data_IF_253834993832
#
_entry.id   IF_253834993832
#
_cell.length_a   1.000
_cell.length_b   1.000
_cell.length_c   1.000
_cell.angle_alpha   90.00
_cell.angle_beta   90.00
_cell.angle_gamma   90.00
#
_symmetry.space_group_name_H-M   'P 1'
#
loop_
_entity.id
_entity.type
_entity.pdbx_description
1 polymer ?
#
# COMPACT_ATOMS: atom_id res chain seq x y z
N UNK A 1 2.89 3.91 -21.92
CA UNK A 1 2.26 3.52 -21.44
C UNK A 1 0.46 3.63 -21.39
N UNK A 2 -0.36 3.20 -21.47
CA UNK A 2 -1.71 3.94 -21.05
C UNK A 2 -1.72 4.05 -19.51
N UNK A 3 -2.95 4.91 -19.07
CA UNK A 3 -3.12 4.81 -17.37
C UNK A 3 -3.68 3.25 -17.17
N UNK A 4 -4.19 3.06 -17.72
CA UNK A 4 -4.83 1.50 -17.43
C UNK A 4 -3.79 0.73 -17.16
N UNK A 5 -2.85 0.93 -18.41
CA UNK A 5 -1.64 -0.57 -17.97
C UNK A 5 -0.23 -0.16 -16.39
N UNK A 6 -0.40 1.30 -16.69
CA UNK A 6 0.50 1.58 -15.52
C UNK A 6 -0.25 1.23 -14.46
N UNK A 7 -1.48 1.47 -14.25
CA UNK A 7 -1.84 1.05 -12.71
C UNK A 7 -2.56 -0.10 -12.72
N UNK A 8 -2.48 -1.40 -14.07
CA UNK A 8 -2.79 -2.68 -13.82
C UNK A 8 -1.01 -3.42 -13.55
N UNK A 9 -0.16 -2.46 -13.97
CA UNK A 9 1.42 -2.53 -13.40
C UNK A 9 1.46 -2.77 -12.02
N UNK A 10 0.66 -1.55 -11.79
CA UNK A 10 1.15 -0.99 -10.11
C UNK A 10 0.00 -2.27 -9.17
N UNK A 11 -0.85 -2.74 -9.57
CA UNK A 11 -1.82 -4.00 -8.78
C UNK A 11 -0.74 -4.76 -9.03
N UNK A 12 0.01 -5.28 -10.22
CA UNK A 12 0.83 -6.38 -9.85
C UNK A 12 1.84 -6.48 -9.28
N UNK A 13 2.44 -5.22 -8.92
CA UNK A 13 3.71 -5.27 -8.65
C UNK A 13 3.72 -5.34 -6.93
N UNK A 14 2.37 -4.15 -6.46
CA UNK A 14 2.03 -4.03 -5.12
C UNK A 14 1.68 -5.53 -4.39
N UNK A 15 0.85 -6.35 -5.56
CA UNK A 15 0.42 -7.77 -4.81
C UNK A 15 1.30 -8.54 -4.51
N UNK A 16 2.56 -8.96 -5.70
CA UNK A 16 3.87 -9.61 -5.37
C UNK A 16 4.45 -9.26 -4.22
N UNK A 17 4.45 -7.90 -4.21
CA UNK A 17 5.52 -7.37 -3.11
C UNK A 17 4.37 -7.74 -1.36
N UNK A 18 3.04 -7.77 -1.40
CA UNK A 18 2.46 -7.64 -0.33
C UNK A 18 2.60 -9.18 0.16
N UNK A 19 2.79 -10.21 -0.98
CA UNK A 19 2.85 -11.55 -0.82
C UNK A 19 4.18 -12.07 0.01
N UNK A 20 5.21 -10.84 -0.29
CA UNK A 20 6.69 -11.76 -0.42
C UNK A 20 6.56 -11.06 1.47
N UNK A 21 5.97 -9.84 1.54
CA UNK A 21 6.43 -9.09 2.73
C UNK A 21 5.54 -10.16 3.70
N UNK A 22 4.17 -10.86 3.55
CA UNK A 22 3.56 -11.54 4.76
C UNK A 22 4.51 -12.94 4.83
N UNK A 23 4.91 -13.49 3.71
CA UNK A 23 5.56 -14.50 3.97
C UNK A 23 6.67 -14.35 4.68
N UNK A 24 7.30 -13.07 4.54
CA UNK A 24 8.26 -12.84 5.79
C UNK A 24 8.06 -12.54 7.22
N UNK A 25 6.74 -11.88 7.48
CA UNK A 25 6.36 -11.79 9.00
C UNK A 25 5.83 -12.86 9.28
N UNK A 26 5.22 -14.22 8.21
CA UNK A 26 4.89 -15.27 8.82
C UNK A 26 6.26 -16.36 9.46
N UNK A 27 7.14 -16.31 8.91
CA UNK A 27 8.08 -16.80 8.91
C UNK A 27 8.94 -16.13 10.57
N UNK A 28 8.72 -14.93 10.54
CA UNK A 28 9.31 -14.18 11.62
C UNK A 28 8.47 -14.82 13.05
N UNK A 29 7.00 -14.61 13.19
CA UNK A 29 6.23 -15.33 13.96
C UNK A 29 6.60 -16.61 14.02
N UNK A 30 7.01 -17.55 13.03
CA UNK A 30 7.04 -18.93 13.52
C UNK A 30 8.42 -18.78 14.01
N UNK A 31 9.39 -18.45 13.71
CA UNK A 31 11.14 -18.39 14.73
C UNK A 31 10.74 -17.68 16.08
N UNK A 32 9.58 -16.87 16.32
CA UNK A 32 9.60 -16.42 17.50
C UNK A 32 8.51 -17.34 18.47
N UNK A 33 7.66 -18.13 18.07
CA UNK A 33 6.83 -19.00 18.24
C UNK A 33 8.07 -20.26 18.98
N UNK A 34 9.17 -20.42 18.60
CA UNK A 34 10.25 -21.73 18.57
C UNK A 34 11.50 -21.11 19.77
N UNK A 35 11.63 -19.84 19.99
CA UNK A 35 12.20 -19.23 20.75
C UNK A 35 11.88 -18.29 21.97
N UNK A 36 10.74 -18.65 22.19
CA UNK A 36 9.53 -18.06 22.87
C UNK A 36 9.77 -18.50 24.78
N UNK A 37 10.77 -19.63 24.31
CA UNK A 37 10.89 -20.25 25.66
C UNK A 37 11.52 -19.61 26.88
N UNK A 38 12.49 -18.98 26.35
CA UNK A 38 13.83 -19.21 27.17
C UNK A 38 13.91 -17.35 27.60
N UNK A 39 13.66 -16.45 26.47
CA UNK A 39 14.31 -15.23 27.28
C UNK A 39 13.37 -13.75 27.27
N UNK A 40 12.92 -13.45 28.55
CA UNK A 40 12.28 -12.61 28.57
C UNK A 40 13.61 -10.95 28.46
N UNK A 41 14.77 -11.11 28.70
CA UNK A 41 15.63 -10.09 28.44
C UNK A 41 16.86 -10.48 27.26
N UNK A 42 16.30 -10.52 26.17
CA UNK A 42 17.17 -10.68 25.04
C UNK A 42 16.66 -9.61 24.19
N UNK A 43 18.16 -8.18 24.03
CA UNK A 43 18.61 -7.50 23.45
C UNK A 43 17.63 -7.85 21.86
N UNK A 44 18.14 -9.04 21.51
CA UNK A 44 17.66 -9.46 19.99
C UNK A 44 16.58 -9.27 19.73
N UNK A 45 15.46 -9.68 20.84
CA UNK A 45 14.06 -9.81 20.87
C UNK A 45 13.37 -8.41 20.46
N UNK A 46 14.37 -7.19 21.15
CA UNK A 46 13.56 -6.08 21.00
C UNK A 46 14.03 -5.93 19.57
N UNK A 47 14.97 -6.20 18.73
CA UNK A 47 15.25 -5.63 17.25
C UNK A 47 14.52 -6.62 16.32
N UNK A 48 13.99 -7.76 16.72
CA UNK A 48 13.07 -8.89 16.08
C UNK A 48 11.95 -8.06 16.43
N UNK A 49 11.35 -7.19 16.97
CA UNK A 49 10.07 -6.90 17.42
C UNK A 49 10.10 -5.26 16.66
N UNK A 50 11.06 -4.57 16.67
CA UNK A 50 11.39 -3.58 15.59
C UNK A 50 11.05 -3.69 14.33
N UNK A 51 11.83 -5.12 13.93
CA UNK A 51 11.63 -5.50 12.26
C UNK A 51 10.55 -5.88 11.72
N UNK A 52 9.81 -6.38 12.91
CA UNK A 52 8.26 -7.00 12.39
C UNK A 52 7.46 -5.70 12.24
N UNK A 53 7.75 -4.88 13.46
CA UNK A 53 6.78 -3.71 13.41
C UNK A 53 7.03 -2.86 11.46
N UNK A 54 8.69 -2.68 11.34
CA UNK A 54 8.76 -1.86 10.30
C UNK A 54 8.19 -3.00 9.04
N UNK A 55 8.32 -4.22 8.75
CA UNK A 55 7.77 -4.81 8.08
C UNK A 55 6.31 -5.03 7.54
N UNK A 56 5.31 -4.68 9.08
CA UNK A 56 4.18 -4.71 8.83
C UNK A 56 3.79 -2.95 8.58
N UNK A 57 4.44 -1.93 8.93
CA UNK A 57 4.36 -0.68 8.27
C UNK A 57 4.11 -0.63 6.66
N UNK A 58 5.23 -1.39 6.03
CA UNK A 58 5.27 -1.82 4.79
C UNK A 58 4.31 -1.75 4.01
N UNK A 59 4.19 -3.67 4.72
CA UNK A 59 2.43 -4.51 4.33
C UNK A 59 1.84 -3.25 4.32
N UNK A 60 1.36 -2.53 5.10
CA UNK A 60 0.05 -1.85 5.30
C UNK A 60 -0.29 -0.79 4.48
N UNK A 61 1.35 0.33 3.84
CA UNK A 61 1.36 1.35 3.05
C UNK A 61 1.13 0.29 1.53
N UNK A 62 1.71 -0.86 1.05
CA UNK A 62 1.57 -2.12 0.18
C UNK A 62 0.12 -1.92 -0.55
N UNK A 63 -0.49 -2.55 0.86
CA UNK A 63 -2.03 -2.77 1.06
C UNK A 63 -2.55 -1.37 0.49
N UNK A 64 -2.47 -0.13 0.39
CA UNK A 64 -3.31 0.78 0.34
C UNK A 64 -2.62 1.29 -0.99
N UNK A 65 -1.46 1.33 -1.45
CA UNK A 65 -1.15 1.57 -2.92
C UNK A 65 -2.01 0.46 -3.84
N UNK A 66 -1.84 -0.95 -3.34
CA UNK A 66 -2.67 -1.59 -4.40
C UNK A 66 -4.31 -1.15 -4.62
N UNK A 67 -4.89 -0.67 -3.20
CA UNK A 67 -6.27 -0.71 -3.50
C UNK A 67 -6.76 0.82 -3.58
N UNK A 68 -5.65 1.56 -3.75
CA UNK A 68 -5.78 2.75 -4.57
C UNK A 68 -5.73 2.62 -6.56
N UNK A 69 -4.98 1.74 -6.75
CA UNK A 69 -4.49 1.27 -7.50
C UNK A 69 -6.05 0.82 -8.71
N UNK A 70 -6.46 -0.20 -7.77
CA UNK A 70 -7.66 -0.61 -7.74
C UNK A 70 -8.81 0.04 -8.18
N UNK A 71 -8.42 0.71 -7.32
CA UNK A 71 -10.03 1.71 -6.88
C UNK A 71 -9.87 3.16 -8.80
N UNK A 72 -9.00 3.03 -8.55
CA UNK A 72 -8.57 3.42 -10.02
C UNK A 72 -8.59 3.05 -11.71
N UNK A 73 -8.67 1.74 -11.76
CA UNK A 73 -9.20 1.06 -12.85
C UNK A 73 -10.50 0.59 -12.67
N UNK A 74 -11.08 0.72 -11.50
CA UNK A 74 -12.69 0.22 -11.20
C UNK A 74 -12.95 1.52 -12.12
N UNK A 75 -12.51 3.23 -11.53
CA UNK A 75 -13.12 4.56 -12.34
C UNK A 75 -12.89 4.40 -13.21
N UNK A 76 -12.03 3.65 -14.39
CA UNK A 76 -11.86 3.84 -15.55
C UNK A 76 -12.99 2.92 -16.28
N UNK A 77 -12.87 1.74 -15.90
CA UNK A 77 -13.90 1.04 -16.44
C UNK A 77 -15.65 1.46 -16.40
N UNK A 78 -15.72 2.14 -15.15
CA UNK A 78 -16.96 2.91 -14.83
C UNK A 78 -16.95 4.13 -15.85
N UNK A 79 -16.30 4.83 -16.11
CA UNK A 79 -16.26 5.98 -17.03
C UNK A 79 -16.17 7.21 -15.82
N UNK A 80 -15.52 7.15 -14.59
CA UNK A 80 -15.63 8.05 -13.58
C UNK A 80 -14.30 8.61 -13.08
N UNK A 81 -12.71 8.11 -13.98
CA UNK A 81 -11.57 8.46 -13.59
C UNK A 81 -11.24 9.98 -13.47
N UNK A 82 -10.68 10.23 -12.85
CA UNK A 82 -9.91 11.57 -12.64
C UNK A 82 -10.98 12.45 -12.14
N UNK A 83 -11.90 12.29 -11.43
CA UNK A 83 -12.95 12.99 -10.56
C UNK A 83 -12.31 12.81 -8.99
N UNK A 84 -12.88 13.83 -8.39
CA UNK A 84 -12.55 13.97 -6.75
C UNK A 84 -13.16 12.94 -5.90
N UNK A 85 -13.16 12.29 -5.02
CA UNK A 85 -13.60 11.15 -4.41
C UNK A 85 -14.59 12.33 -3.63
N UNK A 86 -14.04 13.54 -2.71
CA UNK A 86 -14.53 14.30 -1.89
C UNK A 86 -14.87 15.56 -2.46
N UNK A 87 -14.91 16.34 -3.41
CA UNK A 87 -15.76 17.31 -3.76
C UNK A 87 -16.35 17.08 -4.97
N UNK A 88 -16.19 15.88 -5.29
CA UNK A 88 -16.03 15.67 -7.26
C UNK A 88 -16.26 16.99 -7.89
N UNK A 89 -15.27 17.82 -8.07
CA UNK A 89 -14.74 18.13 -9.25
C UNK A 89 -13.68 17.38 -9.72
N UNK A 90 -13.23 17.45 -11.15
CA UNK A 90 -11.69 17.45 -11.63
C UNK A 90 -10.22 17.26 -11.06
N UNK A 91 -10.12 16.23 -11.12
CA UNK A 91 -8.64 16.56 -10.61
C UNK A 91 -7.92 16.78 -12.16
N UNK A 92 -6.71 17.64 -11.67
CA UNK A 92 -6.23 18.29 -12.48
C UNK A 92 -5.13 17.31 -13.09
N UNK A 93 -5.08 17.55 -14.35
CA UNK A 93 -4.13 16.53 -15.65
C UNK A 93 -2.89 16.21 -15.01
N UNK A 94 -2.11 17.27 -14.70
CA UNK A 94 -1.06 17.22 -14.29
C UNK A 94 -0.46 16.12 -12.97
N UNK A 95 -1.76 16.27 -12.15
CA UNK A 95 -1.89 15.48 -10.88
C UNK A 95 -1.87 13.84 -11.17
N UNK A 96 -3.32 13.70 -11.86
CA UNK A 96 -3.34 12.47 -12.56
C UNK A 96 -2.05 11.79 -12.98
N UNK A 97 -1.16 12.44 -13.78
CA UNK A 97 -0.02 11.96 -14.71
C UNK A 97 1.21 11.76 -13.60
N UNK A 98 1.18 12.34 -12.71
CA UNK A 98 2.76 12.25 -11.52
C UNK A 98 1.63 10.67 -11.27
N UNK A 99 0.60 10.90 -10.48
CA UNK A 99 -0.27 9.91 -9.57
C UNK A 99 -1.71 9.79 -9.80
N UNK A 100 -1.38 8.57 -10.99
CA UNK A 100 -2.55 8.00 -11.34
C UNK A 100 -3.54 7.60 -10.46
N UNK A 101 -3.37 7.03 -9.37
CA UNK A 101 -4.11 6.64 -8.71
C UNK A 101 -4.37 7.58 -7.30
N UNK A 102 -4.44 8.94 -7.90
CA UNK A 102 -5.07 9.94 -6.91
C UNK A 102 -6.29 9.61 -6.70
N UNK A 103 -6.93 9.87 -5.49
CA UNK A 103 -8.52 10.23 -5.08
C UNK A 103 -9.04 11.43 -5.26
N UNK A 104 -8.05 12.19 -4.53
CA UNK A 104 -8.45 13.35 -4.28
C UNK A 104 -7.94 14.39 -5.17
N UNK A 105 -8.31 15.57 -5.32
CA UNK A 105 -8.03 16.57 -6.10
C UNK A 105 -6.64 17.29 -5.41
N UNK A 106 -5.87 18.54 -5.47
CA UNK A 106 -4.52 18.60 -5.14
C UNK A 106 -5.40 20.12 -3.42
N UNK A 107 -6.43 20.38 -3.57
CA UNK A 107 -7.02 21.31 -2.38
C UNK A 107 -7.69 20.12 -1.49
N UNK A 108 -8.04 18.94 -1.67
CA UNK A 108 -8.70 18.24 -0.94
C UNK A 108 -7.60 17.52 -0.17
N UNK A 109 -6.94 16.86 -0.60
CA UNK A 109 -5.75 16.61 -0.05
C UNK A 109 -4.76 17.07 0.45
N UNK A 110 -5.24 18.44 0.67
CA UNK A 110 -4.42 19.85 1.50
C UNK A 110 -4.88 19.53 2.50
N UNK A 111 -6.52 19.47 2.65
CA UNK A 111 -7.12 20.22 3.93
C UNK A 111 -6.93 18.77 4.64
N UNK A 112 -6.86 17.59 4.26
CA UNK A 112 -6.76 16.55 5.26
C UNK A 112 -8.00 15.13 5.12
#
# INVERSE_FOLDING_TARGET
MSTREELEAKVAAATRLETSLRQQLDAMVEASRDDNADDEHDPEGSTIAFERQQLASVLERTRRSRSDAQHALDQLAAGTYGTCERCGRPIAPERLEARPDARLCIECARRG
#
